data_IF_776951381374
#
_entry.id   IF_776951381374
#
_cell.length_a   1.000
_cell.length_b   1.000
_cell.length_c   1.000
_cell.angle_alpha   90.00
_cell.angle_beta   90.00
_cell.angle_gamma   90.00
#
_symmetry.space_group_name_H-M   'P 1'
#
loop_
_entity.id
_entity.type
_entity.pdbx_description
1 polymer ?
#
# COMPACT_ATOMS: atom_id res chain seq x y z
N UNK A 1 -14.54 15.16 13.35
CA UNK A 1 -14.94 15.34 11.79
C UNK A 1 -13.26 14.89 11.49
N UNK A 2 -12.56 15.55 11.57
CA UNK A 2 -10.81 15.83 11.47
C UNK A 2 -10.37 14.00 10.98
N UNK A 3 -10.64 13.81 11.88
CA UNK A 3 -10.18 11.84 12.51
C UNK A 3 -10.91 11.12 11.61
N UNK A 4 -12.12 10.84 11.10
CA UNK A 4 -12.87 10.26 10.01
C UNK A 4 -12.13 10.42 8.52
N UNK A 5 -11.66 11.76 8.25
CA UNK A 5 -11.00 12.15 7.11
C UNK A 5 -9.70 11.33 7.03
N UNK A 6 -9.13 11.73 8.02
CA UNK A 6 -7.54 10.91 7.78
C UNK A 6 -7.93 9.24 7.77
N UNK A 7 -9.00 8.72 8.48
CA UNK A 7 -9.35 7.13 8.05
C UNK A 7 -9.64 7.09 6.92
N UNK A 8 -10.37 8.11 5.82
CA UNK A 8 -10.15 7.67 4.77
C UNK A 8 -9.12 8.19 3.39
N UNK A 9 -8.60 8.85 3.86
CA UNK A 9 -7.25 9.40 3.77
C UNK A 9 -6.34 7.98 3.53
N UNK A 10 -6.68 7.28 4.49
CA UNK A 10 -5.83 5.93 4.99
C UNK A 10 -6.32 4.85 3.80
N UNK A 11 -7.55 4.47 3.79
CA UNK A 11 -8.40 3.71 3.00
C UNK A 11 -7.82 3.87 1.64
N UNK A 12 -7.86 5.42 1.13
CA UNK A 12 -7.40 5.48 -0.61
C UNK A 12 -6.00 5.69 -1.05
N UNK A 13 -5.12 5.39 0.11
CA UNK A 13 -3.71 5.67 0.04
C UNK A 13 -3.52 3.52 -0.01
N UNK A 14 -4.28 2.87 0.88
CA UNK A 14 -4.59 1.23 0.89
C UNK A 14 -4.85 0.87 -1.09
N UNK A 15 -6.15 1.89 -1.36
CA UNK A 15 -6.12 1.28 -3.06
C UNK A 15 -5.56 2.01 -4.22
N UNK A 16 -4.63 2.59 -3.73
CA UNK A 16 -3.52 3.53 -4.51
C UNK A 16 -2.69 2.71 -4.62
N UNK A 17 -2.18 1.58 -3.22
CA UNK A 17 -0.82 1.27 -3.02
C UNK A 17 -1.43 -0.13 -4.39
N UNK A 18 -2.58 -0.72 -4.13
CA UNK A 18 -2.60 -1.58 -4.60
C UNK A 18 -3.09 -1.51 -6.69
N UNK A 19 -3.56 -0.55 -6.28
CA UNK A 19 -3.65 -0.25 -8.19
C UNK A 19 -2.22 0.33 -8.54
N UNK A 20 -1.38 0.64 -8.30
CA UNK A 20 0.62 0.84 -8.29
C UNK A 20 1.06 -0.32 -8.36
N UNK A 21 1.19 -1.34 -7.31
CA UNK A 21 1.63 -2.80 -7.49
C UNK A 21 0.85 -3.50 -8.50
N UNK A 22 -0.31 -3.56 -8.83
CA UNK A 22 -0.91 -4.17 -10.06
C UNK A 22 -0.57 -3.20 -11.57
N UNK A 23 -0.23 -2.04 -11.93
CA UNK A 23 -0.11 -1.94 -12.83
C UNK A 23 1.97 -1.76 -12.71
N UNK A 24 2.52 -2.18 -11.91
CA UNK A 24 3.75 -2.47 -11.69
C UNK A 24 3.61 -3.62 -12.66
N UNK A 25 2.38 -4.69 -12.16
CA UNK A 25 2.70 -6.26 -12.47
C UNK A 25 2.32 -6.41 -13.97
N UNK A 26 1.35 -4.91 -14.29
CA UNK A 26 1.20 -5.19 -15.78
C UNK A 26 2.20 -4.77 -16.93
N UNK A 27 3.00 -3.44 -16.50
CA UNK A 27 4.24 -3.29 -17.22
C UNK A 27 5.84 -4.47 -16.79
N UNK A 28 5.44 -5.20 -15.66
CA UNK A 28 6.48 -6.07 -16.06
C UNK A 28 6.55 -7.44 -16.68
N UNK A 29 5.43 -7.51 -17.04
CA UNK A 29 5.01 -8.69 -18.42
C UNK A 29 5.28 -8.79 -19.73
N UNK A 30 6.05 -9.39 -20.56
CA UNK A 30 6.67 -9.06 -21.82
C UNK A 30 5.37 -9.65 -22.84
N UNK A 31 4.20 -10.63 -22.63
CA UNK A 31 3.35 -10.72 -23.09
C UNK A 31 1.83 -10.72 -22.21
N UNK A 32 0.72 -10.60 -23.42
CA UNK A 32 -0.48 -10.12 -22.67
C UNK A 32 -1.03 -10.68 -21.72
N UNK A 33 -0.44 -12.61 -21.69
CA UNK A 33 -1.21 -13.14 -20.59
C UNK A 33 0.11 -12.99 -19.33
N UNK A 34 1.58 -13.35 -19.73
CA UNK A 34 2.54 -12.85 -18.36
C UNK A 34 2.19 -11.28 -17.77
N UNK A 35 1.43 -10.19 -18.39
CA UNK A 35 0.75 -9.13 -17.85
C UNK A 35 -0.38 -9.00 -17.10
N UNK A 36 -1.46 -10.06 -17.36
CA UNK A 36 -2.11 -10.00 -16.93
C UNK A 36 -2.21 -10.57 -15.25
N UNK A 37 -1.10 -11.72 -15.94
CA UNK A 37 -1.16 -13.09 -14.41
C UNK A 37 -0.21 -11.95 -13.72
N UNK A 38 0.74 -11.69 -14.20
CA UNK A 38 1.42 -10.46 -12.77
C UNK A 38 0.70 -9.49 -12.67
N UNK A 39 0.34 -9.13 -12.88
CA UNK A 39 -0.63 -8.03 -12.26
C UNK A 39 -1.72 -8.52 -11.34
N UNK A 40 -2.49 -9.21 -11.93
CA UNK A 40 -3.37 -10.47 -10.70
C UNK A 40 -2.46 -10.87 -9.44
N UNK A 41 -1.00 -11.37 -9.88
CA UNK A 41 -0.71 -11.89 -8.78
C UNK A 41 -0.06 -10.82 -7.59
N UNK A 42 0.31 -10.01 -8.09
CA UNK A 42 1.07 -8.93 -7.42
C UNK A 42 0.32 -8.15 -6.93
N UNK A 43 -1.30 -8.10 -6.87
CA UNK A 43 -2.18 -7.37 -6.57
C UNK A 43 -2.75 -8.03 -5.31
N UNK A 44 -3.07 -9.76 -6.11
CA UNK A 44 -3.88 -10.78 -4.82
C UNK A 44 -2.87 -10.86 -3.91
N UNK A 45 -1.13 -11.11 -3.84
CA UNK A 45 -0.52 -10.99 -2.71
C UNK A 45 -0.50 -10.24 -2.13
N UNK A 46 -0.36 -8.41 -2.31
CA UNK A 46 -0.16 -7.82 -1.60
C UNK A 46 -1.77 -7.49 -0.73
N UNK A 47 -2.64 -8.06 -1.32
CA UNK A 47 -4.13 -7.47 -0.93
C UNK A 47 -4.19 -8.37 0.13
N UNK A 48 -3.47 -9.97 -0.22
CA UNK A 48 -3.96 -10.75 1.15
C UNK A 48 -2.64 -10.08 2.02
N UNK A 49 -1.71 -10.28 2.20
CA UNK A 49 -0.99 -9.80 2.97
C UNK A 49 -1.51 -9.15 3.98
N UNK A 50 -2.16 -7.65 3.23
CA UNK A 50 -2.86 -6.90 4.50
C UNK A 50 -4.07 -7.08 5.08
N UNK A 51 -4.47 -7.99 4.30
CA UNK A 51 -6.27 -8.25 5.05
C UNK A 51 -5.57 -9.24 5.78
N UNK A 52 -4.42 -9.89 6.03
CA UNK A 52 -4.31 -10.91 6.92
C UNK A 52 -3.50 -10.23 8.16
N UNK A 53 -2.41 -9.19 8.22
CA UNK A 53 -1.67 -8.85 9.42
C UNK A 53 -1.86 -7.08 9.21
N UNK A 54 -2.57 -6.78 8.11
CA UNK A 54 -1.93 -4.81 8.27
C UNK A 54 -3.28 -4.21 8.73
N UNK A 55 -4.50 -5.31 8.00
CA UNK A 55 -6.04 -4.98 8.05
C UNK A 55 -6.96 -4.45 9.58
N UNK A 56 -7.46 -3.21 9.74
CA UNK A 56 -7.83 -3.08 11.28
C UNK A 56 -8.76 -4.25 12.27
N UNK A 57 -9.40 -5.35 11.04
CA UNK A 57 -10.20 -6.92 11.61
C UNK A 57 -9.11 -7.91 11.00
N UNK A 58 -7.86 -7.75 10.69
CA UNK A 58 -7.06 -8.42 10.10
C UNK A 58 -6.93 -9.92 11.31
N UNK A 59 -7.06 -10.96 10.25
CA UNK A 59 -6.97 -12.31 11.02
C UNK A 59 -5.72 -13.06 11.95
N UNK A 60 -4.45 -11.84 12.05
CA UNK A 60 -3.46 -12.25 12.52
C UNK A 60 -3.36 -10.84 12.98
N UNK A 61 -4.27 -9.58 13.71
CA UNK A 61 -4.26 -8.53 14.53
C UNK A 61 -2.51 -8.97 14.70
N UNK A 62 -1.98 -7.81 14.43
CA UNK A 62 -0.53 -7.41 15.22
C UNK A 62 -0.71 -6.47 15.28
N UNK A 63 0.69 -6.19 16.41
CA UNK A 63 0.40 -5.04 17.52
C UNK A 63 2.09 -4.73 17.10
N UNK A 64 2.17 -3.38 18.01
CA UNK A 64 3.33 -2.41 17.83
C UNK A 64 4.65 -2.80 16.63
N UNK A 65 5.70 -3.14 16.69
CA UNK A 65 6.46 -2.76 15.72
C UNK A 65 6.09 -4.04 14.61
N UNK A 66 5.45 -5.29 14.87
CA UNK A 66 4.90 -5.98 13.56
C UNK A 66 4.24 -5.51 12.65
N UNK A 67 3.13 -4.56 13.35
CA UNK A 67 1.93 -3.60 12.21
C UNK A 67 3.18 -3.32 11.80
N UNK A 68 3.78 -2.60 11.73
CA UNK A 68 4.53 -0.87 11.21
C UNK A 68 5.67 -2.07 10.39
N UNK A 69 5.89 -3.32 10.63
CA UNK A 69 6.75 -3.75 9.68
C UNK A 69 5.70 -4.19 8.16
N UNK A 70 4.46 -4.95 8.47
CA UNK A 70 3.99 -5.12 7.14
C UNK A 70 3.45 -3.54 7.25
N UNK A 71 2.91 -2.81 7.65
CA UNK A 71 2.53 -1.48 6.93
C UNK A 71 3.87 -0.65 5.82
N UNK A 72 5.01 -1.21 6.48
CA UNK A 72 6.36 -0.34 5.28
C UNK A 72 6.16 -1.17 4.13
N UNK A 73 6.15 -2.91 4.43
CA UNK A 73 6.22 -3.69 3.48
C UNK A 73 5.39 -3.53 2.50
N UNK A 74 3.98 -3.25 3.10
CA UNK A 74 2.75 -2.96 1.87
C UNK A 74 2.68 -1.78 0.80
N UNK A 75 3.04 -0.65 2.00
CA UNK A 75 2.67 0.56 1.26
C UNK A 75 4.42 1.08 1.00
N UNK A 76 5.51 0.32 1.18
CA UNK A 76 6.75 0.69 0.61
C UNK A 76 6.70 0.23 -0.84
N UNK A 77 6.02 -1.26 -1.13
CA UNK A 77 5.72 -1.68 -2.56
C UNK A 77 5.07 -0.62 -3.50
N UNK A 78 4.13 -0.02 -2.75
CA UNK A 78 3.17 1.19 -4.11
C UNK A 78 4.41 1.73 -4.52
N UNK A 79 5.45 2.59 -3.22
CA UNK A 79 6.43 3.58 -3.41
C UNK A 79 7.35 2.84 -4.67
N UNK A 80 7.77 1.81 -4.19
CA UNK A 80 8.54 0.96 -5.08
C UNK A 80 8.15 0.98 -6.70
N UNK A 81 6.70 0.18 -6.71
CA UNK A 81 6.14 0.35 -7.84
C UNK A 81 6.39 1.39 -8.90
N UNK A 82 6.07 2.67 -7.98
CA UNK A 82 5.70 4.08 -9.09
C UNK A 82 7.26 4.31 -9.24
N UNK A 83 8.69 4.06 -8.02
CA UNK A 83 10.29 4.38 -8.82
C UNK A 83 10.32 3.31 -9.75
N UNK A 84 9.71 2.24 -9.69
CA UNK A 84 9.72 1.15 -11.32
C UNK A 84 9.63 1.16 -12.60
N UNK A 85 7.90 2.46 -12.36
CA UNK A 85 7.56 3.00 -13.41
C UNK A 85 8.28 3.83 -13.67
N UNK A 86 9.23 4.51 -13.18
CA UNK A 86 9.69 5.94 -13.68
C UNK A 86 9.30 7.31 -13.06
N UNK A 87 8.06 6.96 -12.00
CA UNK A 87 7.17 8.12 -11.91
C UNK A 87 8.33 8.86 -10.17
N UNK A 88 9.57 8.92 -9.97
CA UNK A 88 10.27 9.39 -8.57
C UNK A 88 9.23 10.58 -8.11
N UNK A 89 8.87 11.61 -8.88
CA UNK A 89 8.49 12.70 -8.18
C UNK A 89 6.86 12.14 -7.64
N UNK A 90 6.04 11.14 -8.20
CA UNK A 90 5.55 10.49 -7.38
C UNK A 90 5.16 9.83 -6.21
N UNK A 91 6.23 8.85 -6.30
CA UNK A 91 6.87 7.92 -5.00
C UNK A 91 7.39 9.17 -3.92
N UNK A 92 8.10 10.95 -4.06
CA UNK A 92 8.07 11.25 -3.05
C UNK A 92 6.84 11.66 -2.21
N UNK A 93 5.84 12.11 -3.33
CA UNK A 93 4.30 12.39 -2.83
C UNK A 93 4.09 11.48 -1.94
N UNK A 94 3.60 10.10 -2.84
CA UNK A 94 2.85 9.38 -1.99
C UNK A 94 3.77 8.80 -0.48
N UNK A 95 5.03 9.03 -0.53
CA UNK A 95 5.72 8.61 0.59
C UNK A 95 5.81 9.68 1.86
N UNK A 96 5.76 10.84 1.19
CA UNK A 96 4.91 12.37 2.27
C UNK A 96 3.57 11.86 2.40
N UNK A 97 2.59 11.58 1.95
CA UNK A 97 1.59 11.45 2.51
C UNK A 97 1.60 10.15 3.44
N UNK A 98 1.72 9.39 3.21
CA UNK A 98 1.77 8.05 4.07
C UNK A 98 2.73 8.47 5.72
N UNK A 99 3.83 8.92 5.55
CA UNK A 99 4.35 9.55 6.70
C UNK A 99 3.43 10.43 7.57
N UNK A 100 2.78 11.66 6.93
CA UNK A 100 1.75 12.30 7.36
C UNK A 100 0.63 11.45 8.32
N UNK A 101 0.08 10.67 6.99
CA UNK A 101 -1.16 9.93 7.67
C UNK A 101 -0.59 8.96 8.65
N UNK A 102 -0.10 8.40 8.88
CA UNK A 102 0.79 7.82 9.81
C UNK A 102 1.19 8.66 11.50
N UNK A 103 1.77 9.58 10.90
CA UNK A 103 1.62 10.69 11.66
C UNK A 103 0.63 10.49 12.58
N UNK A 104 -0.28 11.17 12.17
CA UNK A 104 -1.77 11.82 12.81
C UNK A 104 -2.61 10.34 13.13
N UNK A 105 -2.13 9.40 12.81
CA UNK A 105 -2.86 8.29 12.98
C UNK A 105 -2.00 7.95 14.76
N UNK A 106 -0.61 8.11 14.61
CA UNK A 106 -0.19 7.38 15.80
C UNK A 106 -0.68 8.67 17.20
N UNK A 107 -0.93 10.39 16.51
CA UNK A 107 -1.04 11.27 17.75
C UNK A 107 -2.37 11.01 18.23
N UNK A 108 -3.41 10.48 17.19
CA UNK A 108 -4.93 10.61 17.61
C UNK A 108 -5.10 9.15 18.03
N UNK A 109 -4.11 8.32 18.03
CA UNK A 109 -4.78 6.94 18.53
C UNK A 109 -5.64 6.12 17.99
N UNK A 110 -5.04 6.32 16.26
CA UNK A 110 -6.12 5.63 15.27
C UNK A 110 -5.29 4.45 14.93
#
# INVERSE_FOLDING_TARGET
MLKSSNLAIRFLLELCVLALVGYWGYRAGNSQTTRIGLAMLTTIVVAAIWTLFGAPKAAFALSGPAHLLVEIAVFGSGVAALLATGHPGAAIALTAIIIVNRALMHVWRQ
#
